data_IF_088036744214
#
_entry.id   IF_088036744214
#
_cell.length_a   1.000
_cell.length_b   1.000
_cell.length_c   1.000
_cell.angle_alpha   90.00
_cell.angle_beta   90.00
_cell.angle_gamma   90.00
#
_symmetry.space_group_name_H-M   'P 1'
#
loop_
_entity.id
_entity.type
_entity.pdbx_description
1 polymer ?
#
# COMPACT_ATOMS: atom_id res chain seq x y z
N UNK A 1 -19.16 6.99 2.39
CA UNK A 1 -18.49 7.05 0.89
C UNK A 1 -17.42 7.51 0.46
N UNK A 2 -17.58 8.99 0.58
CA UNK A 2 -16.64 10.09 0.61
C UNK A 2 -14.84 9.54 0.78
N UNK A 3 -14.54 9.12 1.73
CA UNK A 3 -13.00 8.35 2.46
C UNK A 3 -12.97 7.51 1.74
N UNK A 4 -13.70 6.83 1.12
CA UNK A 4 -13.42 5.74 0.40
C UNK A 4 -12.76 5.71 -1.15
N UNK A 5 -13.95 6.48 -1.65
CA UNK A 5 -13.64 7.05 -2.92
C UNK A 5 -12.23 8.00 -3.21
N UNK A 6 -11.77 9.20 -1.69
CA UNK A 6 -10.45 9.55 -1.39
C UNK A 6 -9.65 8.46 -1.66
N UNK A 7 -9.57 7.56 -0.72
CA UNK A 7 -8.61 6.42 -0.54
C UNK A 7 -8.42 5.47 -1.73
N UNK A 8 -9.09 5.54 -2.83
CA UNK A 8 -8.76 4.95 -3.61
C UNK A 8 -8.61 5.64 -5.07
N UNK A 9 -8.45 6.87 -4.77
CA UNK A 9 -8.04 8.06 -6.11
C UNK A 9 -6.80 8.02 -5.71
N UNK A 10 -6.24 7.85 -4.06
CA UNK A 10 -5.14 8.30 -4.01
C UNK A 10 -4.44 6.56 -3.82
N UNK A 11 -4.62 5.70 -4.37
CA UNK A 11 -4.03 4.50 -4.44
C UNK A 11 -3.15 4.72 -5.84
N UNK A 12 -3.32 5.01 -6.83
CA UNK A 12 -2.32 5.33 -8.03
C UNK A 12 -1.48 6.40 -7.62
N UNK A 13 -1.04 7.60 -7.17
CA UNK A 13 0.18 8.34 -6.95
C UNK A 13 0.50 7.40 -5.74
N UNK A 14 0.03 6.87 -4.63
CA UNK A 14 1.22 6.23 -3.69
C UNK A 14 1.49 4.71 -3.84
N UNK A 15 0.90 4.44 -5.50
CA UNK A 15 1.74 3.30 -5.73
C UNK A 15 3.08 3.94 -6.85
N UNK A 16 3.06 5.03 -7.69
CA UNK A 16 3.97 5.39 -7.97
C UNK A 16 5.06 5.91 -7.11
N UNK A 17 4.73 6.56 -6.03
CA UNK A 17 5.61 7.12 -4.88
C UNK A 17 6.11 5.94 -4.18
N UNK A 18 5.44 4.42 -3.78
CA UNK A 18 5.89 3.46 -3.81
C UNK A 18 6.91 2.74 -4.50
N UNK A 19 6.91 2.92 -5.41
CA UNK A 19 7.12 2.30 -6.83
C UNK A 19 8.81 2.87 -6.87
N UNK A 20 8.77 4.44 -7.00
CA UNK A 20 9.75 5.39 -7.24
C UNK A 20 10.91 4.58 -5.74
N UNK A 21 10.38 4.81 -5.00
CA UNK A 21 11.21 4.95 -3.46
C UNK A 21 11.86 3.24 -3.41
N UNK A 22 10.91 2.45 -3.51
CA UNK A 22 11.54 0.79 -3.72
C UNK A 22 12.58 0.36 -4.55
N UNK A 23 12.72 1.28 -5.67
CA UNK A 23 13.50 0.77 -7.23
C UNK A 23 14.44 1.75 -6.93
N UNK A 24 14.70 2.50 -6.18
CA UNK A 24 16.07 3.40 -5.68
C UNK A 24 17.25 2.54 -5.07
N UNK A 25 18.10 2.91 -6.21
CA UNK A 25 19.51 1.81 -5.77
C UNK A 25 19.94 2.54 -4.31
N UNK A 26 19.70 3.88 -3.70
CA UNK A 26 20.07 4.32 -2.18
C UNK A 26 18.64 3.44 -0.98
N UNK A 27 19.44 2.75 -0.49
CA UNK A 27 19.33 1.99 0.50
C UNK A 27 18.26 2.55 1.30
N UNK A 28 18.58 3.70 1.87
CA UNK A 28 17.43 4.79 2.11
C UNK A 28 16.42 5.32 1.79
N UNK A 29 16.70 5.64 0.47
CA UNK A 29 14.68 5.75 -0.29
C UNK A 29 13.80 3.88 0.35
N UNK A 30 14.55 3.18 -0.19
CA UNK A 30 13.81 2.04 0.00
C UNK A 30 13.16 1.37 1.34
N UNK A 31 14.12 2.06 2.47
CA UNK A 31 13.46 1.98 3.79
C UNK A 31 12.52 3.30 3.62
N UNK A 32 12.76 4.34 3.26
CA UNK A 32 11.63 5.63 3.58
C UNK A 32 10.10 5.01 2.94
N UNK A 33 10.92 4.29 1.25
CA UNK A 33 9.21 3.16 0.79
C UNK A 33 8.62 2.52 1.97
N UNK A 34 9.27 1.43 2.43
CA UNK A 34 8.73 0.80 3.66
C UNK A 34 7.73 1.46 4.99
N UNK A 35 8.90 3.02 5.32
CA UNK A 35 7.65 3.15 6.49
C UNK A 35 6.81 3.82 5.87
N UNK A 36 6.53 4.41 4.82
CA UNK A 36 5.38 5.19 3.97
C UNK A 36 4.36 4.37 3.76
N UNK A 37 4.73 3.03 3.57
CA UNK A 37 3.66 2.28 3.05
C UNK A 37 3.64 1.49 4.83
N UNK A 38 4.34 1.29 5.85
CA UNK A 38 3.47 1.24 7.42
C UNK A 38 2.73 2.29 7.96
N UNK A 39 3.19 3.64 7.33
CA UNK A 39 2.46 4.41 7.55
C UNK A 39 0.85 4.70 7.34
N UNK A 40 0.80 4.29 6.20
CA UNK A 40 -0.64 4.23 5.05
C UNK A 40 -1.32 3.60 6.07
N UNK A 41 -0.49 2.06 6.35
CA UNK A 41 -1.12 0.79 6.97
C UNK A 41 -1.89 1.12 8.00
N UNK A 42 -0.83 2.14 9.30
CA UNK A 42 -1.40 2.74 10.22
C UNK A 42 -2.32 3.53 10.64
N UNK A 43 -2.39 4.54 9.38
CA UNK A 43 -3.51 5.73 9.62
C UNK A 43 -4.59 5.00 9.12
N UNK A 44 -4.63 4.26 8.04
CA UNK A 44 -5.98 3.17 7.87
C UNK A 44 -6.65 2.09 9.05
N UNK A 45 -5.49 1.70 10.06
CA UNK A 45 -6.13 1.12 11.05
C UNK A 45 -6.56 1.98 12.30
N UNK A 46 -5.79 3.28 12.02
CA UNK A 46 -6.42 3.67 12.99
C UNK A 46 -8.20 4.23 12.93
N UNK A 47 -7.90 4.59 12.09
CA UNK A 47 -9.46 5.45 11.64
C UNK A 47 -10.53 4.00 11.67
N UNK A 48 -10.02 2.52 11.21
CA UNK A 48 -10.77 1.14 11.47
C UNK A 48 -11.26 1.11 12.97
N UNK A 49 -9.94 1.70 13.70
CA UNK A 49 -10.47 1.21 15.56
C UNK A 49 -11.25 2.48 16.30
N UNK A 50 -11.10 3.71 15.60
CA UNK A 50 -11.68 5.34 16.06
C UNK A 50 -12.80 5.45 15.70
N UNK A 51 -13.54 4.95 14.20
CA UNK A 51 -13.89 5.66 13.18
C UNK A 51 -13.81 7.29 13.04
N UNK A 52 -12.92 7.75 13.37
CA UNK A 52 -12.35 9.34 13.30
C UNK A 52 -10.72 9.26 12.47
N UNK A 53 -10.50 10.27 11.96
CA UNK A 53 -9.58 10.62 11.46
C UNK A 53 -7.99 10.87 12.10
N UNK A 54 -7.31 10.71 12.29
CA UNK A 54 -6.22 10.80 13.66
C UNK A 54 -5.72 11.96 13.85
N UNK A 55 -6.23 13.11 12.68
CA UNK A 55 -5.51 14.80 12.58
C UNK A 55 -6.90 15.44 12.77
N UNK A 56 -7.52 15.26 12.23
CA UNK A 56 -8.79 16.52 11.94
C UNK A 56 -9.71 15.67 13.16
N UNK A 57 -9.71 14.68 13.92
CA UNK A 57 -10.90 13.88 14.74
C UNK A 57 -12.35 13.92 14.11
N UNK A 58 -12.65 14.14 12.54
CA UNK A 58 -13.72 13.95 11.94
C UNK A 58 -14.20 12.29 11.86
N UNK A 59 -16.18 12.11 12.31
CA UNK A 59 -15.96 11.03 12.38
C UNK A 59 -16.82 10.51 11.11
N UNK A 60 -16.37 9.39 10.66
CA UNK A 60 -16.17 8.73 9.39
C UNK A 60 -17.76 7.12 9.31
N UNK A 61 -18.32 7.70 8.78
CA UNK A 61 -19.35 6.70 8.39
C UNK A 61 -18.61 5.06 7.94
N UNK A 62 -18.41 4.37 8.82
CA UNK A 62 -17.83 3.06 9.05
C UNK A 62 -19.08 2.21 7.79
N UNK A 63 -18.12 1.14 7.19
CA UNK A 63 -18.89 0.14 6.13
C UNK A 63 -17.47 -1.17 6.18
N UNK A 64 -17.52 -2.18 7.13
CA UNK A 64 -16.80 -3.09 7.82
C UNK A 64 -16.58 -4.14 5.94
N UNK A 65 -17.61 -4.05 5.47
CA UNK A 65 -17.70 -4.96 4.02
C UNK A 65 -16.24 -4.28 2.79
N UNK A 66 -16.08 -2.95 2.86
CA UNK A 66 -15.42 -2.11 2.71
C UNK A 66 -13.61 -2.60 2.79
N UNK A 67 -13.63 -2.50 3.80
CA UNK A 67 -12.91 -2.47 5.25
C UNK A 67 -11.73 -4.24 4.57
N UNK A 68 -12.83 -4.62 5.26
CA UNK A 68 -12.16 -6.52 4.26
C UNK A 68 -11.88 -6.73 3.24
N UNK A 69 -12.63 -6.10 2.47
CA UNK A 69 -12.45 -5.79 0.65
C UNK A 69 -10.85 -5.43 0.31
N UNK A 70 -10.84 -4.41 1.45
CA UNK A 70 -9.63 -3.49 0.99
C UNK A 70 -8.42 -4.40 1.11
N UNK A 71 -8.43 -5.15 2.62
CA UNK A 71 -7.50 -6.09 3.10
C UNK A 71 -7.24 -7.33 2.35
N UNK A 72 -8.02 -7.88 1.75
CA UNK A 72 -7.92 -9.23 0.92
C UNK A 72 -7.85 -8.86 -0.45
N UNK A 73 -7.84 -7.46 -1.26
CA UNK A 73 -7.24 -6.98 -2.49
C UNK A 73 -5.86 -6.61 -2.38
N UNK A 74 -5.35 -6.10 -1.13
CA UNK A 74 -4.23 -5.33 -0.87
C UNK A 74 -3.07 -7.18 -1.13
N UNK A 75 -3.70 -8.31 -0.09
CA UNK A 75 -3.00 -9.15 -0.18
C UNK A 75 -2.97 -9.81 -1.29
N UNK A 76 -3.84 -10.06 -1.99
CA UNK A 76 -4.20 -10.40 -3.35
C UNK A 76 -2.94 -9.87 -4.62
N UNK A 77 -2.59 -8.41 -4.41
CA UNK A 77 -2.25 -7.25 -4.93
C UNK A 77 -0.19 -8.21 -4.26
N UNK A 78 0.05 -7.88 -3.41
CA UNK A 78 0.98 -8.24 -2.73
C UNK A 78 1.30 -9.64 -3.66
N UNK A 79 0.75 -10.78 -3.80
CA UNK A 79 0.77 -11.99 -3.72
C UNK A 79 1.25 -12.13 -5.33
N UNK A 80 0.53 -11.40 -6.01
CA UNK A 80 0.69 -11.85 -7.50
C UNK A 80 1.85 -10.53 -8.14
N UNK A 81 2.27 -9.39 -7.41
CA UNK A 81 3.33 -8.83 -7.14
C UNK A 81 5.02 -9.85 -7.12
N UNK A 82 4.64 -10.46 -6.25
CA UNK A 82 5.46 -11.31 -5.56
C UNK A 82 6.20 -12.42 -6.79
N UNK A 83 5.11 -13.05 -7.01
CA UNK A 83 5.30 -13.55 -8.48
C UNK A 83 5.32 -13.30 -9.77
N UNK A 84 4.80 -12.26 -10.44
CA UNK A 84 5.67 -11.38 -11.29
C UNK A 84 6.80 -10.86 -10.68
N UNK A 85 7.55 -10.98 -9.89
CA UNK A 85 8.63 -10.04 -9.81
C UNK A 85 9.35 -11.67 -9.71
N UNK A 86 9.22 -12.95 -9.33
CA UNK A 86 10.00 -13.85 -9.08
C UNK A 86 9.97 -14.36 -10.18
N UNK A 87 9.06 -14.22 -11.37
CA UNK A 87 9.48 -14.66 -13.03
C UNK A 87 10.09 -13.95 -13.52
N UNK A 88 10.08 -12.60 -13.83
CA UNK A 88 10.44 -11.32 -14.27
C UNK A 88 12.11 -11.30 -14.14
N UNK A 89 12.24 -11.06 -12.70
CA UNK A 89 13.85 -10.37 -12.02
C UNK A 89 14.21 -11.90 -11.91
N UNK A 90 13.88 -12.68 -11.77
CA UNK A 90 14.61 -14.55 -11.00
C UNK A 90 14.27 -15.59 -12.55
N UNK A 91 14.59 -14.77 -13.65
CA UNK A 91 14.71 -15.24 -15.04
C UNK A 91 16.05 -14.49 -15.29
N UNK A 92 15.93 -13.19 -15.06
CA UNK A 92 17.60 -12.43 -15.63
C UNK A 92 18.65 -12.80 -14.85
N UNK A 93 18.85 -13.66 -13.56
CA UNK A 93 19.65 -13.81 -13.02
C UNK A 93 20.46 -15.52 -13.46
N UNK A 94 19.45 -16.20 -14.36
CA UNK A 94 19.81 -17.19 -14.84
C UNK A 94 20.52 -16.86 -16.13
N UNK A 95 20.09 -15.72 -17.11
CA UNK A 95 20.96 -15.28 -18.24
C UNK A 95 22.27 -15.29 -17.88
N UNK A 96 22.66 -14.35 -16.88
CA UNK A 96 24.32 -13.73 -16.91
C UNK A 96 24.87 -15.03 -16.29
N UNK A 97 24.97 -16.12 -15.95
CA UNK A 97 25.78 -17.50 -15.80
C UNK A 97 26.02 -18.06 -16.80
#
# INVERSE_FOLDING_TARGET
>A
MIYIVISLFMLIPFFFALRWFLLSHLIHHNAAGMMLAIAAIAFHMYIFRFDKLPIVHVAMSHRPIVFYGAVLIALLHGVIYSICFKRYYGKATYEEH
#
